data_IF_237495604773
#
_entry.id   IF_237495604773
#
_cell.length_a   1.000
_cell.length_b   1.000
_cell.length_c   1.000
_cell.angle_alpha   90.00
_cell.angle_beta   90.00
_cell.angle_gamma   90.00
#
_symmetry.space_group_name_H-M   'P 1'
#
loop_
_entity.id
_entity.type
_entity.pdbx_description
1 polymer ?
#
# COMPACT_ATOMS: atom_id res chain seq x y z
N UNK A 1 10.64 -17.44 -5.39
CA UNK A 1 10.61 -16.75 -6.65
C UNK A 1 9.37 -16.12 -6.74
N UNK A 2 8.34 -17.27 -7.31
CA UNK A 2 7.00 -16.19 -7.74
C UNK A 2 6.22 -15.68 -5.98
N UNK A 3 6.66 -16.51 -4.86
CA UNK A 3 5.87 -15.53 -3.83
C UNK A 3 6.49 -14.43 -3.22
N UNK A 4 7.94 -14.27 -4.07
CA UNK A 4 8.94 -13.05 -3.73
C UNK A 4 7.72 -11.97 -4.53
N UNK A 5 7.85 -12.51 -6.22
CA UNK A 5 7.30 -11.37 -6.67
C UNK A 5 5.82 -11.25 -6.09
N UNK A 6 4.88 -11.88 -5.71
CA UNK A 6 3.36 -11.49 -5.50
C UNK A 6 3.34 -10.41 -4.26
N UNK A 7 4.75 -10.86 -3.59
CA UNK A 7 4.29 -10.12 -2.06
C UNK A 7 5.24 -8.70 -2.37
N UNK A 8 5.94 -8.32 -3.93
CA UNK A 8 6.32 -7.27 -4.14
C UNK A 8 5.39 -6.43 -4.54
N UNK A 9 4.63 -6.83 -5.92
CA UNK A 9 3.83 -6.50 -6.27
C UNK A 9 2.59 -6.03 -5.16
N UNK A 10 1.80 -6.79 -4.01
CA UNK A 10 0.83 -6.30 -3.30
C UNK A 10 1.66 -5.37 -2.32
N UNK A 11 2.84 -5.23 -2.00
CA UNK A 11 2.86 -4.35 -1.11
C UNK A 11 3.63 -2.32 -1.93
N UNK A 12 3.38 -2.63 -3.01
CA UNK A 12 3.71 -1.81 -3.87
C UNK A 12 2.34 -1.00 -4.13
N UNK A 13 1.40 -2.35 -4.46
CA UNK A 13 -0.23 -1.55 -4.18
C UNK A 13 -0.38 -1.13 -3.44
N UNK A 14 0.13 -1.59 -2.02
CA UNK A 14 -0.46 -1.35 -1.00
C UNK A 14 0.27 0.47 -0.37
N UNK A 15 1.35 0.46 -0.74
CA UNK A 15 1.73 1.96 -0.59
C UNK A 15 0.99 2.31 -1.81
N UNK A 16 0.60 2.66 -3.09
CA UNK A 16 -0.14 3.02 -3.93
C UNK A 16 -1.06 3.69 -3.38
N UNK A 17 -2.29 2.67 -2.87
CA UNK A 17 -3.17 2.37 -2.19
C UNK A 17 -3.07 3.73 -0.93
N UNK A 18 -2.46 3.64 -0.04
CA UNK A 18 -2.09 4.89 0.89
C UNK A 18 -2.34 6.56 0.06
N UNK A 19 -1.07 6.16 -0.59
CA UNK A 19 -1.11 7.63 -1.57
C UNK A 19 -2.36 7.97 -1.88
N UNK A 20 -3.33 7.05 -2.65
CA UNK A 20 -4.53 7.44 -3.23
C UNK A 20 -5.49 8.32 -1.85
N UNK A 21 -5.28 7.54 -1.16
CA UNK A 21 -6.01 8.10 -0.16
C UNK A 21 -6.15 9.76 0.30
N UNK A 22 -4.56 9.68 0.74
CA UNK A 22 -3.83 11.20 0.80
C UNK A 22 -4.17 12.06 -0.22
N UNK A 23 -3.85 11.52 -1.39
CA UNK A 23 -4.51 12.70 -2.59
C UNK A 23 -5.56 13.07 -2.73
N UNK A 24 -6.60 12.08 -2.37
CA UNK A 24 -8.00 12.50 -2.34
C UNK A 24 -8.16 12.99 -1.38
N UNK A 25 -8.13 12.97 -0.34
CA UNK A 25 -8.25 13.75 1.15
C UNK A 25 -7.49 15.46 1.00
N UNK A 26 -6.27 15.57 0.33
CA UNK A 26 -5.88 16.70 -0.31
C UNK A 26 -6.82 17.23 -1.26
N UNK A 27 -7.34 16.84 -2.33
CA UNK A 27 -7.62 17.14 -3.66
C UNK A 27 -9.41 17.81 -3.30
N UNK A 28 -10.11 17.23 -1.97
CA UNK A 28 -11.11 16.88 -1.73
C UNK A 28 -11.48 18.49 -0.73
N UNK A 29 -10.02 19.13 0.02
CA UNK A 29 -10.38 20.42 0.47
C UNK A 29 -9.71 21.16 -0.46
N UNK A 30 -9.41 21.59 -1.73
CA UNK A 30 -9.35 22.43 -2.75
C UNK A 30 -10.50 22.44 -3.99
N UNK A 31 -11.35 21.60 -3.38
CA UNK A 31 -12.72 21.30 -4.64
C UNK A 31 -13.54 22.51 -4.62
N UNK A 32 -13.49 23.00 -5.45
CA UNK A 32 -14.08 24.14 -6.05
C UNK A 32 -15.71 24.65 -6.04
N UNK A 33 -16.41 23.23 -6.66
CA UNK A 33 -17.65 22.97 -6.53
C UNK A 33 -18.31 21.93 -5.87
N UNK A 34 -19.74 21.65 -5.12
CA UNK A 34 -20.43 20.89 -4.35
C UNK A 34 -20.29 19.65 -5.22
N UNK A 35 -20.49 19.38 -6.95
CA UNK A 35 -20.25 18.16 -7.39
C UNK A 35 -19.02 17.56 -7.60
N UNK A 36 -18.15 18.59 -7.34
CA UNK A 36 -16.51 17.79 -7.29
C UNK A 36 -16.54 17.80 -6.25
N UNK A 37 -16.90 18.12 -5.17
CA UNK A 37 -16.54 17.05 -3.93
C UNK A 37 -17.42 16.36 -3.48
N UNK A 38 -18.25 16.22 -4.08
CA UNK A 38 -19.12 14.57 -3.96
C UNK A 38 -18.41 13.81 -4.50
N UNK A 39 -18.36 13.86 -5.78
CA UNK A 39 -17.18 12.88 -6.34
C UNK A 39 -15.82 12.48 -5.43
N UNK A 40 -15.55 13.35 -5.01
CA UNK A 40 -13.80 13.10 -4.86
C UNK A 40 -14.26 12.36 -3.13
N UNK A 41 -15.54 12.99 -2.76
CA UNK A 41 -15.75 12.43 -1.18
C UNK A 41 -15.52 10.41 -1.30
N UNK A 42 -16.69 10.20 -2.60
CA UNK A 42 -17.14 8.82 -3.15
C UNK A 42 -15.45 8.06 -3.40
N UNK A 43 -14.55 8.81 -4.40
CA UNK A 43 -13.61 8.72 -4.43
C UNK A 43 -12.70 8.46 -3.20
N UNK A 44 -12.50 8.73 -2.47
CA UNK A 44 -11.81 8.89 -1.11
C UNK A 44 -12.10 7.47 -0.69
N UNK A 45 -13.66 7.50 -0.06
CA UNK A 45 -14.30 6.34 0.52
C UNK A 45 -13.60 4.99 -0.37
N UNK A 46 -14.28 4.65 -1.62
CA UNK A 46 -13.46 3.29 -2.14
C UNK A 46 -11.92 3.47 -2.37
N UNK A 47 -11.39 4.24 -2.23
CA UNK A 47 -9.79 4.32 -1.91
C UNK A 47 -9.28 3.76 -0.39
N UNK A 48 -9.91 4.20 0.49
CA UNK A 48 -10.28 3.41 2.05
C UNK A 48 -10.42 1.96 1.68
N UNK A 49 -11.20 1.31 1.05
CA UNK A 49 -12.32 0.58 1.21
C UNK A 49 -10.64 -0.69 0.31
N UNK A 50 -10.12 -0.18 -0.68
CA UNK A 50 -9.44 -0.48 -1.13
C UNK A 50 -7.88 -0.81 -0.14
N UNK A 51 -7.42 0.13 0.25
CA UNK A 51 -6.64 0.33 1.11
C UNK A 51 -6.59 -0.48 2.62
N UNK A 52 -7.81 -1.04 2.56
CA UNK A 52 -8.42 -1.79 3.62
C UNK A 52 -7.88 -3.15 3.40
N UNK A 53 -8.89 -3.47 2.20
CA UNK A 53 -8.85 -5.24 1.37
C UNK A 53 -7.35 -5.38 1.27
N UNK A 54 -6.27 -4.72 0.90
CA UNK A 54 -5.21 -5.05 0.50
C UNK A 54 -4.35 -5.40 1.60
N UNK A 55 -4.12 -4.11 3.09
CA UNK A 55 -3.99 -4.19 4.18
C UNK A 55 -4.02 -5.64 4.93
N UNK A 56 -5.54 -6.15 4.88
CA UNK A 56 -5.90 -7.64 5.39
C UNK A 56 -5.44 -8.41 4.51
N UNK A 57 -4.95 -8.31 3.01
CA UNK A 57 -4.27 -9.70 2.13
C UNK A 57 -2.96 -9.90 2.73
N UNK A 58 -2.33 -8.48 2.92
CA UNK A 58 -0.35 -8.61 2.85
C UNK A 58 -0.69 -8.99 4.50
N UNK A 59 -1.64 -8.71 5.40
CA UNK A 59 -1.45 -8.68 6.95
C UNK A 59 -1.41 -10.58 7.08
N UNK A 60 -2.64 -11.10 5.91
CA UNK A 60 -2.73 -12.73 6.18
C UNK A 60 -1.63 -13.59 5.82
N UNK A 61 -0.95 -12.70 4.36
CA UNK A 61 0.19 -13.47 3.68
C UNK A 61 1.45 -13.62 4.98
N UNK A 62 1.29 -12.51 5.85
CA UNK A 62 2.40 -12.13 6.90
C UNK A 62 3.87 -11.37 6.67
N UNK A 63 3.28 -10.73 5.16
CA UNK A 63 4.16 -9.68 4.53
C UNK A 63 4.01 -8.11 5.21
N UNK A 64 2.84 -8.24 6.08
CA UNK A 64 3.17 -6.79 6.89
C UNK A 64 2.47 -6.75 7.93
N UNK A 65 3.14 -6.51 8.88
CA UNK A 65 3.18 -6.49 10.09
C UNK A 65 2.63 -5.04 10.99
N UNK A 66 1.76 -3.69 10.50
CA UNK A 66 1.68 -2.75 11.31
C UNK A 66 1.84 -2.80 12.62
N UNK A 67 1.06 -3.80 13.22
CA UNK A 67 1.51 -3.78 14.73
C UNK A 67 2.38 -4.24 15.94
N UNK A 68 3.30 -4.40 15.11
CA UNK A 68 4.26 -5.39 15.68
C UNK A 68 6.05 -4.59 14.71
N UNK A 69 6.30 -2.95 14.76
CA UNK A 69 6.91 -2.50 14.58
C UNK A 69 8.67 -3.39 14.41
N UNK A 70 8.93 -3.56 15.40
CA UNK A 70 10.14 -5.03 15.89
C UNK A 70 10.32 -6.35 14.71
N UNK A 71 8.86 -6.43 14.43
CA UNK A 71 8.75 -7.54 13.69
C UNK A 71 8.62 -7.19 12.04
N UNK A 72 8.33 -6.04 12.08
CA UNK A 72 8.48 -5.57 10.67
C UNK A 72 9.77 -5.08 9.91
N UNK A 73 10.30 -4.11 11.39
CA UNK A 73 11.52 -4.13 10.94
C UNK A 73 12.58 -5.33 10.34
N UNK A 74 12.16 -6.65 10.99
CA UNK A 74 13.03 -7.84 10.72
C UNK A 74 12.84 -8.48 9.39
N UNK A 75 11.65 -8.15 9.47
CA UNK A 75 11.16 -9.06 7.43
C UNK A 75 11.47 -7.72 7.03
N UNK A 76 11.47 -6.57 7.02
CA UNK A 76 12.04 -5.73 6.32
C UNK A 76 13.73 -5.79 5.91
N UNK A 77 14.53 -6.07 7.01
CA UNK A 77 15.57 -6.62 6.68
C UNK A 77 16.23 -7.67 6.26
N UNK A 78 15.36 -8.27 6.21
CA UNK A 78 15.14 -9.74 5.47
C UNK A 78 15.20 -9.73 4.18
N UNK A 79 14.06 -8.99 3.64
CA UNK A 79 13.54 -8.72 2.19
C UNK A 79 14.94 -7.97 1.56
N UNK A 80 15.43 -7.37 2.21
CA UNK A 80 16.61 -6.41 1.54
C UNK A 80 17.55 -7.39 1.36
N UNK A 81 18.23 -8.28 2.04
CA UNK A 81 19.07 -9.07 1.77
C UNK A 81 18.82 -10.58 0.74
N UNK A 82 17.65 -10.61 0.61
CA UNK A 82 16.75 -11.53 0.08
C UNK A 82 17.18 -10.63 -1.50
N UNK A 83 16.75 -9.57 -1.36
CA UNK A 83 16.66 -8.69 -2.93
C UNK A 83 18.62 -8.39 -3.10
N UNK A 84 19.37 -8.17 -2.12
CA UNK A 84 20.48 -7.63 -2.77
C UNK A 84 21.36 -9.21 -3.50
N UNK A 85 21.01 -10.34 -3.14
CA UNK A 85 21.02 -11.40 -3.64
C UNK A 85 20.56 -11.82 -4.82
N UNK A 86 19.35 -11.34 -4.93
CA UNK A 86 18.95 -11.66 -6.82
C UNK A 86 19.85 -10.96 -7.47
N UNK A 87 20.42 -11.43 -8.79
CA UNK A 87 21.19 -11.16 -9.61
C UNK A 87 20.73 -10.03 -10.35
N UNK A 88 21.09 -8.65 -10.52
CA UNK A 88 20.93 -7.91 -11.35
C UNK A 88 20.83 -8.45 -12.84
N UNK A 89 19.49 -8.31 -13.17
CA UNK A 89 19.67 -8.21 -14.62
C UNK A 89 20.10 -7.43 -15.43
N UNK A 90 21.36 -7.51 -15.80
CA UNK A 90 22.33 -7.15 -17.05
C UNK A 90 21.81 -7.07 -17.84
#
# INVERSE_FOLDING_TARGET
>A
MKSMTDQIIAMDLLISAKSGVRNYAMALTEAGTPEIKEMLSRQLEEAIDLHEKISLYVMERGWYHPWNVSEQIRLDLQNIETAMKVPSLG
#
